data_IF_389094344059
#
_entry.id   IF_389094344059
#
_cell.length_a   1.000
_cell.length_b   1.000
_cell.length_c   1.000
_cell.angle_alpha   90.00
_cell.angle_beta   90.00
_cell.angle_gamma   90.00
#
_symmetry.space_group_name_H-M   'P 1'
#
loop_
_entity.id
_entity.type
_entity.pdbx_description
1 polymer ?
#
# COMPACT_ATOMS: atom_id res chain seq x y z
N UNK A 1 9.75 20.76 -22.25
CA UNK A 1 10.58 21.58 -21.06
C UNK A 1 9.75 20.80 -19.84
N UNK A 2 10.20 20.01 -18.95
CA UNK A 2 9.96 19.30 -17.77
C UNK A 2 10.34 19.73 -16.66
N UNK A 3 9.37 20.63 -15.91
CA UNK A 3 9.30 21.22 -14.84
C UNK A 3 9.78 20.48 -13.78
N UNK A 4 11.30 20.52 -13.00
CA UNK A 4 11.60 19.62 -12.26
C UNK A 4 10.51 19.52 -10.87
N UNK A 5 9.73 18.56 -10.22
CA UNK A 5 8.90 18.57 -8.72
C UNK A 5 9.89 19.14 -7.75
N UNK A 6 8.74 20.42 -7.27
CA UNK A 6 9.08 21.29 -6.17
C UNK A 6 10.03 20.32 -4.77
N UNK A 7 10.53 20.52 -3.94
CA UNK A 7 11.17 19.48 -2.92
C UNK A 7 10.03 19.33 -2.16
N UNK A 8 9.28 21.00 -2.06
CA UNK A 8 8.11 20.72 -0.92
C UNK A 8 7.44 18.93 -1.52
N UNK A 9 6.65 18.96 -2.95
CA UNK A 9 5.45 18.29 -3.49
C UNK A 9 6.14 16.70 -3.27
N UNK A 10 7.36 16.33 -3.43
CA UNK A 10 8.61 15.26 -2.65
C UNK A 10 8.12 14.89 -1.22
N UNK A 11 7.71 15.82 -0.95
CA UNK A 11 8.15 15.43 0.55
C UNK A 11 7.04 15.53 1.24
N UNK A 12 5.73 15.77 0.42
CA UNK A 12 4.09 15.45 0.85
C UNK A 12 4.14 14.26 0.52
N UNK A 13 5.21 13.91 -1.22
CA UNK A 13 4.84 12.42 -1.03
C UNK A 13 5.56 11.29 -0.49
N UNK A 14 6.62 11.71 0.05
CA UNK A 14 7.43 10.77 0.81
C UNK A 14 6.39 10.70 2.67
N UNK A 15 5.59 11.49 3.20
CA UNK A 15 4.86 11.78 4.19
C UNK A 15 3.76 10.60 3.55
N UNK A 16 3.09 10.82 2.81
CA UNK A 16 2.18 9.92 2.04
C UNK A 16 2.47 8.70 2.01
N UNK A 17 3.43 8.30 1.76
CA UNK A 17 3.86 7.15 1.63
C UNK A 17 3.94 5.98 2.49
N UNK A 18 4.25 6.94 3.63
CA UNK A 18 4.63 6.31 5.10
C UNK A 18 3.26 6.31 5.91
N UNK A 19 3.21 7.15 5.49
CA UNK A 19 1.47 7.31 6.63
C UNK A 19 0.68 6.32 5.80
N UNK A 20 0.33 6.15 4.80
CA UNK A 20 -0.72 5.43 4.27
C UNK A 20 0.10 3.88 4.67
N UNK A 21 1.01 3.69 4.57
CA UNK A 21 1.10 2.31 4.51
C UNK A 21 0.85 2.32 6.15
N UNK A 22 1.24 3.00 7.33
CA UNK A 22 0.91 2.93 8.15
C UNK A 22 -0.38 2.81 8.99
N UNK A 23 -0.94 3.51 8.40
CA UNK A 23 -3.09 3.76 8.62
C UNK A 23 -3.20 2.62 8.08
N UNK A 24 -3.05 1.92 6.57
CA UNK A 24 -3.44 0.57 6.43
C UNK A 24 -3.13 -0.49 7.31
N UNK A 25 -1.94 -0.44 7.77
CA UNK A 25 -1.43 -1.31 8.97
C UNK A 25 -1.68 -1.50 10.48
N UNK A 26 -1.88 -0.29 10.52
CA UNK A 26 -2.90 0.05 11.76
C UNK A 26 -4.24 -0.60 11.65
N UNK A 27 -4.82 0.23 10.59
CA UNK A 27 -5.95 0.01 10.59
C UNK A 27 -7.15 -1.50 10.38
N UNK A 28 -5.99 -2.52 9.74
CA UNK A 28 -6.46 -3.95 9.20
C UNK A 28 -5.22 -4.22 10.94
N UNK A 29 -4.44 -4.11 11.63
CA UNK A 29 -4.23 -4.40 12.92
C UNK A 29 -5.53 -4.33 14.00
N UNK A 30 -6.47 -3.24 13.98
CA UNK A 30 -7.17 -2.91 14.29
C UNK A 30 -8.65 -3.57 14.11
N UNK A 31 -8.87 -3.83 13.17
CA UNK A 31 -9.71 -5.04 12.81
C UNK A 31 -9.36 -6.31 12.83
N UNK A 32 -8.28 -6.79 13.07
CA UNK A 32 -7.89 -8.03 13.45
C UNK A 32 -8.16 -8.27 15.15
N UNK A 33 -8.14 -7.27 15.79
CA UNK A 33 -8.19 -6.83 17.13
C UNK A 33 -9.52 -7.21 17.16
N UNK A 34 -10.60 -6.43 16.59
CA UNK A 34 -12.23 -6.93 16.66
C UNK A 34 -12.75 -8.33 16.70
N UNK A 35 -11.26 -9.33 15.49
CA UNK A 35 -12.14 -10.39 14.64
C UNK A 35 -10.65 -11.43 14.85
N UNK A 36 -10.36 -11.35 15.62
CA UNK A 36 -8.79 -12.45 15.59
C UNK A 36 -8.70 -13.49 15.27
N UNK A 37 -9.80 -14.48 14.84
CA UNK A 37 -9.73 -15.64 13.68
C UNK A 37 -9.36 -14.98 12.31
N UNK A 38 -8.91 -16.79 11.78
CA UNK A 38 -8.25 -16.81 10.56
C UNK A 38 -9.59 -16.62 9.17
N UNK A 39 -10.76 -17.51 9.65
CA UNK A 39 -11.60 -17.66 8.86
C UNK A 39 -13.26 -17.16 9.66
N UNK A 40 -13.55 -16.35 10.36
CA UNK A 40 -14.74 -15.75 11.21
C UNK A 40 -16.06 -15.78 10.30
N UNK A 41 -17.03 -16.49 10.37
CA UNK A 41 -18.22 -16.94 10.47
C UNK A 41 -18.92 -15.22 10.03
N UNK A 42 -19.86 -14.53 9.09
CA UNK A 42 -20.86 -13.40 9.39
C UNK A 42 -20.67 -13.36 10.18
N UNK A 43 -21.51 -14.05 11.37
CA UNK A 43 -22.26 -14.13 12.18
C UNK A 43 -21.47 -13.56 13.49
N UNK A 44 -20.22 -14.30 13.42
CA UNK A 44 -18.96 -14.05 14.32
C UNK A 44 -18.14 -12.33 14.18
N UNK A 45 -18.26 -12.27 13.04
CA UNK A 45 -17.79 -11.25 12.64
C UNK A 45 -19.20 -9.78 13.07
N UNK A 46 -20.42 -9.45 12.76
CA UNK A 46 -21.72 -9.12 13.42
C UNK A 46 -21.55 -9.01 14.60
N UNK A 47 -21.15 -10.00 15.75
CA UNK A 47 -21.53 -10.03 17.12
C UNK A 47 -20.10 -9.30 17.47
N UNK A 48 -19.18 -9.47 16.65
CA UNK A 48 -17.52 -8.78 17.19
C UNK A 48 -17.79 -7.34 17.21
N UNK A 49 -18.23 -7.14 16.13
CA UNK A 49 -18.59 -5.53 15.97
C UNK A 49 -19.58 -4.77 16.68
N UNK A 50 -20.73 -5.44 17.17
CA UNK A 50 -21.90 -5.39 18.08
C UNK A 50 -20.77 -4.74 18.98
N UNK A 51 -20.11 -5.88 19.60
CA UNK A 51 -19.14 -5.38 20.98
C UNK A 51 -18.08 -4.72 20.77
N UNK A 52 -17.70 -4.27 19.61
CA UNK A 52 -16.27 -3.23 19.47
C UNK A 52 -16.69 -2.26 18.63
N UNK A 53 -17.73 -1.52 17.37
CA UNK A 53 -17.80 -1.03 17.14
C UNK A 53 -17.02 0.17 16.75
N UNK A 54 -16.79 0.97 17.82
CA UNK A 54 -16.09 2.40 17.98
C UNK A 54 -14.44 1.66 17.03
N UNK A 55 -13.93 0.58 17.21
CA UNK A 55 -12.49 0.11 16.95
C UNK A 55 -13.07 -0.59 15.31
N UNK A 56 -14.26 -0.97 15.30
CA UNK A 56 -13.93 -1.39 13.81
C UNK A 56 -14.56 -0.25 13.11
N UNK A 57 -15.40 1.16 13.15
CA UNK A 57 -15.55 2.61 12.23
C UNK A 57 -13.87 3.21 12.24
N UNK A 58 -13.43 3.01 13.24
CA UNK A 58 -12.03 3.62 13.01
C UNK A 58 -10.97 2.87 12.15
N UNK A 59 -10.94 1.74 12.49
CA UNK A 59 -10.46 0.95 11.37
C UNK A 59 -10.71 0.93 9.75
N UNK A 60 -12.19 0.88 9.49
CA UNK A 60 -12.82 1.54 8.49
C UNK A 60 -11.90 2.83 7.80
N UNK A 61 -12.62 3.94 9.07
CA UNK A 61 -11.72 5.29 8.47
C UNK A 61 -10.50 5.00 8.15
N UNK A 62 -9.35 4.72 9.13
CA UNK A 62 -7.76 4.08 9.08
C UNK A 62 -7.75 3.67 7.50
N UNK A 63 -8.64 2.75 6.74
CA UNK A 63 -8.34 1.94 6.04
C UNK A 63 -8.60 3.16 4.31
N UNK A 64 -9.32 3.75 4.83
CA UNK A 64 -10.05 5.13 3.64
C UNK A 64 -8.87 5.97 3.71
N UNK A 65 -8.48 6.67 4.82
CA UNK A 65 -7.22 7.24 4.81
C UNK A 65 -6.24 7.11 4.17
N UNK A 66 -5.82 5.71 4.35
CA UNK A 66 -4.21 5.04 4.45
C UNK A 66 -4.29 5.32 2.90
N UNK A 67 -5.40 5.11 1.54
CA UNK A 67 -5.69 4.87 0.31
C UNK A 67 -5.28 6.07 -0.23
N UNK A 68 -6.02 7.32 0.30
CA UNK A 68 -5.40 8.93 -0.28
C UNK A 68 -3.57 9.23 -0.20
N UNK A 69 -3.53 8.57 0.96
CA UNK A 69 -1.90 8.88 1.15
C UNK A 69 -1.26 7.73 1.14
N UNK A 70 -1.26 6.82 0.27
CA UNK A 70 -0.59 6.00 -0.38
C UNK A 70 -0.87 6.32 -1.92
N UNK A 71 -2.16 6.77 -2.87
CA UNK A 71 -1.42 7.39 -4.33
C UNK A 71 -0.82 8.60 -3.89
N UNK A 72 -0.91 9.37 -3.34
CA UNK A 72 0.08 10.86 -2.81
C UNK A 72 1.16 10.27 -3.03
N UNK A 73 1.44 9.32 -2.42
CA UNK A 73 2.94 8.33 -2.23
C UNK A 73 3.69 7.96 -3.62
N UNK A 74 3.00 6.76 -3.96
CA UNK A 74 3.46 6.05 -5.61
C UNK A 74 3.22 7.38 -6.46
N UNK A 75 2.49 7.77 -6.95
CA UNK A 75 2.32 9.40 -7.21
C UNK A 75 4.00 10.21 -7.63
N UNK A 76 4.66 10.53 -6.35
CA UNK A 76 5.77 10.49 -6.01
C UNK A 76 7.01 9.88 -6.52
N UNK A 77 6.71 8.45 -6.27
CA UNK A 77 7.61 7.26 -6.80
C UNK A 77 7.62 7.09 -8.16
N UNK A 78 6.26 7.32 -9.19
CA UNK A 78 6.15 7.50 -10.37
C UNK A 78 6.54 8.42 -11.21
N UNK A 79 6.61 9.76 -10.40
CA UNK A 79 7.08 10.39 -11.42
C UNK A 79 8.34 11.34 -11.70
N UNK A 80 9.09 10.54 -9.91
CA UNK A 80 10.73 10.38 -9.61
C UNK A 80 11.43 9.36 -10.49
N UNK A 81 10.60 8.28 -10.97
CA UNK A 81 11.07 6.90 -11.50
C UNK A 81 11.97 7.40 -13.03
N UNK A 82 13.62 7.10 -13.05
CA UNK A 82 14.65 7.08 -14.40
C UNK A 82 15.14 6.24 -14.12
N UNK A 83 15.83 6.04 -15.65
CA UNK A 83 16.78 5.00 -15.63
C UNK A 83 16.47 3.45 -15.66
N UNK A 84 17.31 2.63 -14.57
CA UNK A 84 17.22 1.15 -14.40
C UNK A 84 15.74 1.05 -13.48
N UNK A 85 14.93 0.19 -13.95
CA UNK A 85 14.43 0.22 -12.94
C UNK A 85 12.45 1.05 -13.12
N UNK A 86 12.86 1.72 -13.82
CA UNK A 86 12.11 2.93 -13.94
C UNK A 86 10.25 2.50 -14.39
N UNK A 87 10.61 1.45 -15.44
CA UNK A 87 9.39 0.70 -15.92
C UNK A 87 8.56 -0.09 -14.90
N UNK A 88 9.38 -0.72 -14.03
CA UNK A 88 8.78 -1.49 -13.26
C UNK A 88 8.26 -0.47 -11.16
N UNK A 89 9.18 0.46 -11.28
CA UNK A 89 8.43 1.46 -10.63
C UNK A 89 7.27 2.38 -11.17
N UNK A 90 6.87 2.32 -12.19
CA UNK A 90 6.03 2.43 -13.09
C UNK A 90 4.90 1.89 -13.16
N UNK A 91 5.33 0.62 -13.44
CA UNK A 91 3.93 -0.33 -13.14
C UNK A 91 3.39 -0.73 -11.71
N UNK A 92 4.68 -1.09 -10.96
CA UNK A 92 4.40 -1.23 -9.30
C UNK A 92 3.21 0.14 -9.31
N UNK A 93 3.82 0.94 -8.71
CA UNK A 93 3.29 2.39 -8.62
C UNK A 93 1.72 2.17 -8.73
N UNK A 94 1.40 2.46 -10.32
CA UNK A 94 0.15 2.40 -10.99
C UNK A 94 -0.85 0.98 -10.54
N UNK A 95 -0.41 0.14 -10.12
CA UNK A 95 -1.11 -0.76 -9.42
C UNK A 95 -1.19 -0.84 -8.35
N UNK A 96 -0.28 -1.03 -7.31
CA UNK A 96 -0.70 0.25 -6.18
C UNK A 96 -1.66 1.46 -6.16
N UNK A 97 -1.59 2.17 -7.02
CA UNK A 97 -2.70 3.84 -6.95
C UNK A 97 -4.04 3.22 -7.20
N UNK A 98 -4.35 2.39 -8.25
CA UNK A 98 -5.57 1.30 -8.43
C UNK A 98 -5.91 0.62 -7.23
N UNK A 99 -4.92 -0.21 -6.40
CA UNK A 99 -5.65 -1.10 -5.84
C UNK A 99 -5.78 -0.39 -4.64
N UNK A 100 -5.36 0.68 -3.92
CA UNK A 100 -5.58 1.60 -3.08
C UNK A 100 -6.97 2.77 -3.42
N UNK A 101 -7.26 2.61 -4.82
CA UNK A 101 -8.50 3.36 -5.00
C UNK A 101 -9.67 2.25 -4.81
N UNK A 102 -9.31 0.99 -5.25
CA UNK A 102 -10.31 -0.25 -4.81
C UNK A 102 -10.36 -0.38 -3.49
N UNK A 103 -9.36 -0.55 -2.59
CA UNK A 103 -9.61 -0.12 -1.03
C UNK A 103 -10.39 0.71 -0.70
N UNK A 104 -11.14 1.70 -1.09
CA UNK A 104 -11.57 2.09 -0.05
C UNK A 104 -13.28 1.93 -0.57
N UNK A 105 -13.69 0.95 -1.67
CA UNK A 105 -14.50 0.19 -2.18
C UNK A 105 -14.70 -0.92 -1.28
N UNK A 106 -13.49 -1.11 -1.08
CA UNK A 106 -13.85 -2.92 -0.38
C UNK A 106 -13.96 -1.93 1.18
N UNK A 107 -13.42 -1.26 1.80
CA UNK A 107 -13.31 -0.93 2.85
C UNK A 107 -14.39 -0.45 3.21
N UNK A 108 -15.52 0.44 2.75
CA UNK A 108 -17.11 0.54 2.79
C UNK A 108 -17.85 -0.50 2.48
N UNK A 109 -17.59 -1.30 1.37
CA UNK A 109 -18.66 -2.78 1.13
C UNK A 109 -18.38 -3.57 2.17
N UNK A 110 -17.14 -3.62 3.10
CA UNK A 110 -16.98 -4.56 4.24
C UNK A 110 -17.20 -4.18 5.30
N UNK A 111 -16.96 -2.86 5.98
CA UNK A 111 -16.90 -2.47 7.40
C UNK A 111 -18.35 -2.15 7.65
N UNK A 112 -18.93 -1.41 6.45
CA UNK A 112 -20.74 -0.74 7.16
C UNK A 112 -21.57 -2.08 7.07
N UNK A 113 -21.61 -3.06 6.09
CA UNK A 113 -22.64 -3.72 6.45
C UNK A 113 -22.42 -4.35 7.87
N UNK A 114 -21.64 -5.14 7.67
CA UNK A 114 -21.41 -5.83 9.47
C UNK A 114 -22.00 -4.39 10.54
N UNK A 115 -21.48 -3.35 10.43
CA UNK A 115 -21.91 -2.67 11.58
C UNK A 115 -23.59 -2.21 11.57
N UNK A 116 -24.30 -2.18 9.91
CA UNK A 116 -25.33 -2.04 9.96
C UNK A 116 -25.88 -3.57 10.42
N UNK A 117 -25.60 -4.51 10.22
CA UNK A 117 -26.45 -5.55 10.53
C UNK A 117 -26.14 -5.77 12.02
N UNK A 118 -25.21 -5.41 12.56
CA UNK A 118 -25.31 -5.34 14.33
C UNK A 118 -26.52 -5.00 15.07
N UNK A 119 -26.58 -3.36 14.37
CA UNK A 119 -27.52 -2.52 14.55
C UNK A 119 -29.19 -2.65 14.31
N UNK A 120 -29.21 -3.62 13.38
CA UNK A 120 -30.79 -4.18 12.58
C UNK A 120 -30.85 -5.09 13.71
N UNK A 121 -30.05 -6.44 14.36
CA UNK A 121 -30.30 -7.04 14.86
C UNK A 121 -30.84 -8.15 13.66
N UNK A 122 -30.18 -8.54 12.75
CA UNK A 122 -30.20 -9.50 11.91
C UNK A 122 -29.86 -10.82 12.05
N UNK A 123 -31.07 -11.36 11.68
CA UNK A 123 -31.00 -13.14 12.17
C UNK A 123 -29.70 -14.04 11.26
N UNK A 124 -29.15 -14.71 11.73
CA UNK A 124 -28.07 -15.30 11.32
C UNK A 124 -28.12 -16.10 9.81
N UNK A 125 -29.28 -16.18 9.80
CA UNK A 125 -29.36 -16.61 8.29
C UNK A 125 -30.03 -15.75 7.23
N UNK A 126 -29.75 -14.21 7.88
CA UNK A 126 -29.76 -13.45 6.85
C UNK A 126 -28.53 -13.19 6.42
N UNK A 127 -27.67 -12.44 7.38
CA UNK A 127 -26.52 -12.04 7.34
C UNK A 127 -25.50 -13.16 6.72
N UNK A 128 -25.97 -14.51 6.46
CA UNK A 128 -25.44 -15.77 5.74
C UNK A 128 -25.99 -15.51 4.35
N UNK A 129 -27.28 -15.50 4.04
CA UNK A 129 -27.79 -14.90 2.34
C UNK A 129 -26.86 -13.51 1.90
N UNK A 130 -27.34 -12.85 2.61
CA UNK A 130 -26.29 -11.54 2.09
C UNK A 130 -24.84 -11.66 2.06
N UNK A 131 -24.17 -12.26 3.12
CA UNK A 131 -22.59 -12.50 2.56
C UNK A 131 -22.15 -13.37 1.43
N UNK A 132 -23.36 -13.97 1.50
CA UNK A 132 -22.80 -15.37 -0.21
C UNK A 132 -23.12 -14.28 -1.42
N UNK A 133 -24.70 -13.95 -0.93
CA UNK A 133 -24.84 -12.46 -2.56
C UNK A 133 -23.83 -11.80 -2.83
N UNK A 134 -22.84 -11.14 -1.51
CA UNK A 134 -21.78 -10.33 -1.84
C UNK A 134 -21.01 -10.81 -2.47
N UNK A 135 -20.68 -11.65 -2.06
CA UNK A 135 -19.66 -13.17 -2.73
C UNK A 135 -19.41 -13.50 -3.98
N UNK A 136 -21.04 -13.17 -4.08
CA UNK A 136 -21.30 -13.82 -6.05
C UNK A 136 -21.39 -12.65 -6.55
N UNK A 137 -21.29 -11.38 -6.30
CA UNK A 137 -21.42 -10.01 -6.57
C UNK A 137 -20.67 -9.43 -7.82
N UNK A 138 -20.61 -9.87 -9.24
CA UNK A 138 -19.26 -9.93 -9.99
C UNK A 138 -18.84 -8.34 -9.54
N UNK A 139 -19.89 -6.89 -9.34
CA UNK A 139 -18.95 -5.65 -9.67
C UNK A 139 -17.99 -5.93 -8.20
N UNK A 140 -18.32 -6.31 -7.00
CA UNK A 140 -17.59 -6.63 -6.06
C UNK A 140 -16.32 -7.80 -6.08
N UNK A 141 -16.27 -8.95 -6.68
CA UNK A 141 -15.40 -9.52 -6.94
C UNK A 141 -14.32 -8.81 -7.79
N UNK A 142 -14.98 -8.17 -8.60
CA UNK A 142 -14.02 -7.48 -9.66
C UNK A 142 -12.62 -6.25 -8.87
N UNK A 143 -13.67 -5.58 -8.39
CA UNK A 143 -13.25 -4.41 -6.68
C UNK A 143 -12.06 -5.33 -5.86
N UNK A 144 -12.53 -6.45 -5.04
CA UNK A 144 -11.74 -6.86 -4.10
C UNK A 144 -10.49 -7.47 -4.73
N UNK A 145 -10.52 -8.02 -6.43
CA UNK A 145 -9.37 -8.87 -6.86
C UNK A 145 -8.50 -7.47 -7.46
N UNK A 146 -9.08 -6.51 -7.87
CA UNK A 146 -8.09 -5.24 -8.29
C UNK A 146 -7.53 -4.48 -7.34
N UNK A 147 -8.49 -4.58 -5.92
CA UNK A 147 -7.32 -4.17 -4.54
C UNK A 147 -6.11 -5.29 -3.99
N UNK A 148 -6.94 -6.35 -3.83
CA UNK A 148 -5.59 -7.92 -3.71
C UNK A 148 -4.45 -7.37 -5.10
N UNK A 149 -4.75 -7.91 -5.62
CA UNK A 149 -3.53 -7.68 -7.20
C UNK A 149 -3.38 -6.43 -7.23
N UNK A 150 -3.63 -5.25 -6.76
CA UNK A 150 -3.44 -4.06 -7.02
C UNK A 150 -2.32 -3.51 -5.97
N UNK A 151 -2.68 -3.95 -4.72
CA UNK A 151 -1.84 -3.29 -3.45
C UNK A 151 -1.02 -4.65 -2.90
N UNK A 152 -1.33 -5.86 -3.37
CA UNK A 152 -0.11 -7.02 -2.72
C UNK A 152 1.30 -6.83 -4.46
N UNK A 153 0.53 -7.92 -5.38
CA UNK A 153 1.68 -8.06 -6.59
C UNK A 153 1.74 -6.39 -6.91
N UNK A 154 1.66 -5.24 -7.02
CA UNK A 154 1.81 -4.02 -7.29
C UNK A 154 3.20 -3.58 -6.02
N UNK A 155 2.26 -3.98 -5.04
CA UNK A 155 3.98 -3.51 -3.88
C UNK A 155 4.88 -4.38 -4.39
N UNK A 156 4.97 -5.31 -4.43
CA UNK A 156 6.08 -6.17 -4.42
C UNK A 156 6.91 -6.05 -6.11
N UNK A 157 6.46 -5.89 -6.97
CA UNK A 157 6.83 -5.51 -8.20
C UNK A 157 7.31 -4.02 -8.11
N UNK A 158 6.45 -2.95 -7.56
CA UNK A 158 7.01 -2.03 -6.72
C UNK A 158 8.71 -1.55 -6.50
N UNK A 159 8.40 -2.60 -5.26
CA UNK A 159 9.61 -2.41 -4.01
C UNK A 159 10.71 -3.37 -5.57
N UNK A 160 10.36 -4.23 -6.37
CA UNK A 160 11.83 -4.83 -7.17
C UNK A 160 11.87 -3.41 -8.29
N UNK A 161 11.13 -2.70 -8.54
CA UNK A 161 11.91 -1.67 -9.21
C UNK A 161 12.41 -0.76 -8.90
N UNK A 162 11.94 -0.36 -7.94
CA UNK A 162 13.04 0.65 -6.60
C UNK A 162 13.93 0.14 -6.37
N UNK A 163 14.33 -1.21 -6.35
CA UNK A 163 15.65 -1.95 -6.35
C UNK A 163 16.64 -2.11 -7.15
N UNK A 164 16.08 -2.12 -8.49
CA UNK A 164 16.78 -1.97 -9.85
C UNK A 164 17.42 -0.65 -9.93
N UNK A 165 16.57 0.05 -9.70
CA UNK A 165 16.61 1.52 -9.44
C UNK A 165 17.97 1.84 -8.46
N UNK A 166 18.40 1.08 -7.66
CA UNK A 166 18.83 1.25 -6.16
C UNK A 166 18.48 2.45 -5.23
N UNK A 167 17.38 2.54 -5.30
CA UNK A 167 16.56 3.26 -4.34
C UNK A 167 16.91 2.79 -2.99
N UNK A 168 16.49 1.56 -2.95
CA UNK A 168 16.15 1.00 -1.89
C UNK A 168 17.24 -0.26 -1.58
N UNK A 169 17.75 -0.62 -0.55
CA UNK A 169 18.84 -1.71 0.13
C UNK A 169 17.69 -2.97 -0.72
N UNK A 170 18.21 -4.63 -0.54
CA UNK A 170 17.58 -5.73 -0.87
C UNK A 170 16.56 -6.01 0.16
N UNK A 171 16.60 -5.90 1.57
CA UNK A 171 16.25 -5.81 2.94
C UNK A 171 14.77 -5.23 2.76
N UNK A 172 14.50 -3.98 2.07
CA UNK A 172 12.77 -3.52 1.63
C UNK A 172 12.23 -4.03 0.68
N UNK A 173 12.75 -5.12 -0.19
CA UNK A 173 12.05 -5.84 -1.01
C UNK A 173 11.47 -7.00 -0.05
N UNK A 174 12.69 -7.91 0.56
CA UNK A 174 11.78 -8.63 1.67
C UNK A 174 10.95 -8.11 2.44
N UNK A 175 10.91 -7.01 2.95
CA UNK A 175 10.25 -6.80 4.10
C UNK A 175 9.02 -6.33 3.31
N UNK A 176 8.91 -5.64 2.22
CA UNK A 176 7.42 -5.41 1.47
C UNK A 176 7.14 -7.36 1.00
N UNK A 177 7.24 -7.97 0.84
CA UNK A 177 6.82 -9.63 1.09
C UNK A 177 6.28 -10.04 2.00
N UNK A 178 7.32 -9.95 2.58
CA UNK A 178 6.69 -10.07 4.93
C UNK A 178 5.34 -9.58 4.64
N UNK A 179 5.40 -8.28 4.30
CA UNK A 179 4.32 -7.13 4.42
C UNK A 179 3.11 -7.89 4.18
N UNK A 180 3.10 -8.00 2.28
CA UNK A 180 2.24 -8.78 1.85
C UNK A 180 1.24 -10.42 2.34
N UNK A 181 2.53 -10.70 2.68
CA UNK A 181 2.62 -12.41 3.40
C UNK A 181 1.20 -12.08 4.81
N UNK A 182 1.76 -10.99 5.32
CA UNK A 182 1.37 -10.84 6.77
C UNK A 182 -0.50 -10.67 6.43
N UNK A 183 -0.09 -10.01 5.32
CA UNK A 183 -1.69 -8.84 5.26
C UNK A 183 -2.35 -10.31 4.48
N UNK A 184 -2.04 -11.17 4.16
CA UNK A 184 -3.13 -12.46 4.13
C UNK A 184 -3.01 -13.70 5.24
N UNK A 185 -2.71 -13.40 5.88
CA UNK A 185 -2.32 -14.34 7.14
C UNK A 185 -3.06 -13.71 7.89
N UNK A 186 -4.11 -14.80 8.74
CA UNK A 186 -5.18 -14.35 9.71
C UNK A 186 -4.39 -14.20 11.43
N UNK A 187 -4.98 -13.01 11.82
CA UNK A 187 -4.56 -12.95 13.34
C UNK A 187 -4.03 -11.64 13.76
N UNK A 188 -3.92 -11.15 15.12
CA UNK A 188 -2.88 -10.34 15.67
C UNK A 188 -1.62 -9.85 15.48
N UNK A 189 -1.66 -11.47 15.68
CA UNK A 189 0.45 -11.25 15.33
C UNK A 189 0.86 -11.29 13.60
N UNK A 190 0.51 -11.85 12.94
CA UNK A 190 0.57 -11.32 12.07
C UNK A 190 0.38 -9.86 11.31
N UNK A 191 -0.77 -9.25 11.93
CA UNK A 191 -0.62 -7.74 12.09
C UNK A 191 0.24 -7.28 12.88
N UNK A 192 1.07 -7.29 13.78
CA UNK A 192 2.15 -6.65 14.54
C UNK A 192 3.35 -6.84 13.63
N UNK A 193 3.46 -7.97 12.82
CA UNK A 193 4.55 -8.63 11.90
C UNK A 193 3.87 -7.56 10.72
N UNK A 194 2.87 -6.91 10.00
CA UNK A 194 2.49 -6.25 9.22
C UNK A 194 2.70 -4.92 9.29
N UNK A 195 2.65 -4.38 10.41
CA UNK A 195 3.06 -3.08 10.58
C UNK A 195 4.92 -3.13 10.66
N UNK A 196 5.60 -3.97 11.10
CA UNK A 196 7.00 -4.28 11.09
C UNK A 196 7.34 -4.09 9.94
N UNK A 197 6.85 -4.77 8.88
CA UNK A 197 7.13 -5.05 7.62
C UNK A 197 7.15 -4.17 6.62
N UNK A 198 5.84 -3.54 6.94
CA UNK A 198 5.53 -1.67 5.99
C UNK A 198 6.26 -0.63 6.40
N UNK A 199 6.87 -0.52 7.79
CA UNK A 199 7.86 0.55 8.29
C UNK A 199 8.87 0.20 7.26
N UNK A 200 9.53 -0.93 7.55
CA UNK A 200 10.88 -1.47 7.08
C UNK A 200 10.75 -1.50 5.39
N UNK A 201 9.74 -2.16 4.96
CA UNK A 201 9.76 -1.57 3.63
C UNK A 201 9.44 0.11 3.20
N UNK A 202 8.52 1.03 3.72
CA UNK A 202 8.07 2.23 3.07
C UNK A 202 9.05 3.37 3.29
N UNK A 203 10.14 3.11 4.64
CA UNK A 203 10.45 4.26 5.05
C UNK A 203 11.77 4.54 3.94
N UNK A 204 12.40 2.95 4.11
CA UNK A 204 13.37 3.66 2.78
C UNK A 204 13.26 4.13 1.64
N UNK A 205 11.96 3.36 0.87
CA UNK A 205 11.39 4.08 -0.16
C UNK A 205 11.31 5.88 0.19
N UNK A 206 10.10 5.98 0.87
CA UNK A 206 10.17 7.75 1.10
C UNK A 206 11.61 8.05 1.34
N UNK A 207 12.45 7.71 1.87
CA UNK A 207 13.82 8.39 2.29
C UNK A 207 14.39 8.45 0.43
N UNK A 208 14.24 7.88 -0.02
CA UNK A 208 14.94 7.86 -1.90
C UNK A 208 13.40 8.82 -2.51
N UNK A 209 12.82 9.31 -1.69
CA UNK A 209 12.07 10.51 -2.66
C UNK A 209 12.87 12.19 -2.34
N UNK A 210 13.51 11.91 -0.81
CA UNK A 210 13.84 13.40 -0.36
C UNK A 210 15.31 13.53 -0.39
N UNK A 211 15.97 11.84 -0.25
CA UNK A 211 17.65 12.41 -0.80
C UNK A 211 18.31 12.98 -2.04
N UNK A 212 19.33 13.07 -1.50
CA UNK A 212 20.03 13.77 -2.58
C UNK A 212 20.36 12.83 -4.26
N UNK A 213 19.83 13.31 -5.09
CA UNK A 213 20.23 11.85 -6.52
C UNK A 213 21.27 11.69 -6.62
N UNK A 214 21.80 10.84 -6.68
CA UNK A 214 23.19 10.06 -6.98
C UNK A 214 23.59 11.07 -8.07
N UNK A 215 24.61 12.30 -8.05
CA UNK A 215 24.71 13.17 -9.24
C UNK A 215 25.64 11.89 -9.75
N UNK A 216 25.24 11.48 -11.27
CA UNK A 216 26.45 10.85 -11.99
C UNK A 216 28.33 12.10 -11.93
N UNK A 217 28.33 11.45 -11.40
CA UNK A 217 30.10 12.15 -10.84
C UNK A 217 30.59 12.36 -12.68
N UNK A 218 30.46 13.55 -12.66
CA UNK A 218 30.66 14.53 -13.99
C UNK A 218 32.14 13.64 -14.65
N UNK A 219 31.52 13.23 -15.70
CA UNK A 219 33.18 12.92 -16.45
C UNK A 219 33.85 13.87 -17.24
N UNK A 220 34.12 14.70 -15.55
CA UNK A 220 35.53 15.60 -16.13
C UNK A 220 36.92 14.85 -16.25
N UNK A 221 37.02 13.89 -16.92
CA UNK A 221 38.18 13.73 -17.50
C UNK A 221 38.28 13.47 -18.67
N UNK A 222 37.76 13.93 -20.09
CA UNK A 222 37.96 13.89 -21.28
C UNK A 222 37.66 15.50 -22.13
N UNK A 223 38.77 15.80 -21.22
CA UNK A 223 39.31 17.63 -21.71
C UNK A 223 40.81 17.37 -21.13
N UNK A 224 41.59 17.16 -22.36
CA UNK A 224 43.27 17.50 -21.94
C UNK A 224 44.15 16.36 -22.85
N UNK A 225 43.41 16.24 -24.28
CA UNK A 225 45.06 15.73 -24.85
C UNK A 225 44.61 16.07 -26.49
N UNK A 226 44.76 16.65 -26.98
CA UNK A 226 45.01 17.29 -27.80
C UNK A 226 45.97 18.19 -28.37
N UNK A 227 47.42 17.43 -28.24
CA UNK A 227 48.40 18.12 -28.95
C UNK A 227 48.69 18.63 -30.10
N UNK A 228 48.75 19.61 -30.83
CA UNK A 228 48.83 19.74 -32.39
C UNK A 228 50.23 19.47 -32.15
N UNK A 229 50.29 18.51 -33.63
CA UNK A 229 51.74 18.11 -33.71
C UNK A 229 52.39 19.97 -34.25
N UNK A 230 53.92 20.09 -33.66
CA UNK A 230 54.60 21.07 -34.62
C UNK A 230 55.53 20.61 -35.81
N UNK A 231 54.86 21.12 -36.80
CA UNK A 231 55.32 21.06 -38.12
C UNK A 231 56.02 22.70 -38.51
#
# INVERSE_FOLDING_TARGET
MTTSPQPRTLRVAAAGLVLGALLFTVGDLLRRYVVPSGTPSPVDITAAVDRHGTAWLVAGLLSVAASFCLVLGVVGLITTARGRGSRLTIVGGAMVGVGAMASVGHAVAFYAPYALYARAGSSAGELTALDRASEAYPMLVVLIVLFIVGLMLGTIVLFIGLRRARRVPIWSVVAAVVFVASGSTGGVGAGILGVVAALAAFVPAARSLVGPSPRIADVEGVEGVVTPAAG
#
